data_IF_615528482904
#
_entry.id   IF_615528482904
#
_cell.length_a   1.000
_cell.length_b   1.000
_cell.length_c   1.000
_cell.angle_alpha   90.00
_cell.angle_beta   90.00
_cell.angle_gamma   90.00
#
_symmetry.space_group_name_H-M   'P 1'
#
loop_
_entity.id
_entity.type
_entity.pdbx_description
1 polymer ?
#
# COMPACT_ATOMS: atom_id res chain seq x y z
N UNK A 1 8.89 2.58 6.62
CA UNK A 1 8.92 1.44 6.27
C UNK A 1 8.67 1.48 4.57
N UNK A 2 9.69 1.50 3.66
CA UNK A 2 9.73 1.48 2.53
C UNK A 2 9.30 -0.25 2.13
N UNK A 3 8.34 -0.57 1.08
CA UNK A 3 7.93 -1.82 0.73
C UNK A 3 8.94 -1.48 -0.56
N UNK A 4 9.65 -2.30 -0.35
CA UNK A 4 10.30 -2.56 -1.95
C UNK A 4 9.67 -3.40 -2.74
N UNK A 5 8.95 -3.24 -3.52
CA UNK A 5 8.11 -4.40 -4.50
C UNK A 5 8.63 -5.40 -4.50
N UNK A 6 8.76 -6.80 -3.94
CA UNK A 6 9.25 -8.19 -4.59
C UNK A 6 9.03 -8.15 -5.93
N UNK A 7 9.95 -7.60 -6.45
CA UNK A 7 10.21 -7.68 -8.15
C UNK A 7 8.98 -8.90 -8.69
N UNK A 8 8.10 -8.87 -9.04
CA UNK A 8 7.23 -9.34 -9.96
C UNK A 8 6.13 -10.02 -9.28
N UNK A 9 5.65 -9.64 -8.26
CA UNK A 9 4.31 -10.30 -8.06
C UNK A 9 3.28 -10.38 -7.55
N UNK A 10 2.86 -8.46 -8.35
CA UNK A 10 1.37 -8.24 -7.77
C UNK A 10 0.89 -7.07 -9.42
N UNK A 11 1.11 -7.67 -10.14
CA UNK A 11 -0.05 -7.03 -11.42
C UNK A 11 -1.15 -6.85 -10.32
N UNK A 12 -1.31 -5.61 -10.45
CA UNK A 12 -2.20 -4.66 -10.35
C UNK A 12 -3.50 -5.00 -10.95
N UNK A 13 -4.24 -4.95 -11.13
CA UNK A 13 -5.09 -5.51 -12.56
C UNK A 13 -6.55 -4.36 -12.23
N UNK A 14 -6.79 -3.77 -12.96
CA UNK A 14 -7.84 -2.90 -12.59
C UNK A 14 -9.21 -3.43 -12.22
N UNK A 15 -9.88 -3.09 -11.00
CA UNK A 15 -10.95 -3.77 -10.55
C UNK A 15 -10.33 -4.98 -9.64
N UNK A 16 -9.38 -5.52 -9.60
CA UNK A 16 -9.00 -6.55 -8.51
C UNK A 16 -8.46 -5.96 -6.90
N UNK A 17 -8.83 -7.09 -6.39
CA UNK A 17 -7.80 -7.06 -4.50
C UNK A 17 -6.84 -7.64 -4.60
N UNK A 18 -5.70 -7.18 -4.40
CA UNK A 18 -4.58 -7.62 -3.98
C UNK A 18 -4.13 -7.66 -2.63
N UNK A 19 -3.72 -9.12 -2.35
CA UNK A 19 -2.92 -9.03 -0.96
C UNK A 19 -1.85 -9.14 -0.94
N UNK A 20 -1.39 -8.60 0.11
CA UNK A 20 0.13 -8.52 0.44
C UNK A 20 0.43 -8.81 2.28
N UNK A 21 1.36 -9.67 2.45
CA UNK A 21 1.70 -9.57 4.37
C UNK A 21 2.80 -9.14 4.20
N UNK A 22 3.23 -8.70 5.45
CA UNK A 22 4.69 -7.90 5.71
C UNK A 22 4.71 -8.30 6.74
N UNK A 23 6.32 -8.44 7.23
CA UNK A 23 6.89 -8.79 8.36
C UNK A 23 7.46 -6.83 8.72
N UNK A 24 7.05 -6.53 10.31
CA UNK A 24 7.10 -5.49 10.89
C UNK A 24 7.18 -5.83 12.34
N UNK A 25 8.35 -4.71 12.82
CA UNK A 25 8.14 -4.74 14.20
C UNK A 25 6.77 -4.38 14.43
N UNK A 26 6.55 -3.96 16.21
CA UNK A 26 5.14 -3.30 16.48
C UNK A 26 5.15 -1.92 16.18
N UNK A 27 4.26 -1.52 15.45
CA UNK A 27 4.50 0.13 15.54
C UNK A 27 3.39 0.51 16.15
N UNK A 28 2.66 -0.23 17.44
CA UNK A 28 1.02 -0.11 17.76
C UNK A 28 0.03 0.03 17.13
N UNK A 29 -0.07 1.53 17.73
CA UNK A 29 -1.76 1.69 16.78
C UNK A 29 -0.89 2.58 15.65
N UNK A 30 -1.36 1.97 14.29
CA UNK A 30 -1.09 2.16 12.64
C UNK A 30 -1.91 3.86 12.89
N UNK A 31 -1.43 4.82 12.63
CA UNK A 31 -1.68 6.08 11.95
C UNK A 31 -1.90 6.71 11.07
N UNK A 32 -0.72 6.47 10.60
CA UNK A 32 -0.78 6.23 8.64
C UNK A 32 -0.10 5.62 7.88
N UNK A 33 -0.33 5.70 6.61
CA UNK A 33 -0.02 4.76 5.44
C UNK A 33 0.60 5.95 4.30
N UNK A 34 1.75 5.17 3.99
CA UNK A 34 2.76 5.73 3.06
C UNK A 34 2.40 4.77 2.03
N UNK A 35 2.83 5.19 0.91
CA UNK A 35 2.38 3.98 -0.60
C UNK A 35 3.68 4.92 -1.63
N UNK A 36 4.11 4.09 -2.40
CA UNK A 36 5.24 4.33 -3.42
C UNK A 36 5.61 3.61 -4.54
N UNK A 37 5.21 3.87 -5.82
CA UNK A 37 5.63 3.29 -6.87
C UNK A 37 7.17 2.88 -7.30
N UNK A 38 7.93 1.74 -7.27
CA UNK A 38 9.61 2.03 -7.11
C UNK A 38 9.86 2.82 -8.67
N UNK A 39 9.05 3.28 -9.61
CA UNK A 39 9.80 3.84 -10.91
C UNK A 39 10.34 3.11 -11.57
N UNK A 40 10.23 1.74 -11.72
CA UNK A 40 11.02 0.42 -12.38
C UNK A 40 10.21 -0.15 -13.53
N UNK A 41 10.54 -0.12 -14.64
CA UNK A 41 9.71 -1.01 -15.90
C UNK A 41 8.43 -0.13 -16.39
N UNK A 42 7.91 -0.53 -17.80
CA UNK A 42 7.51 0.48 -18.45
C UNK A 42 5.66 0.05 -18.17
N UNK A 43 5.29 -0.18 -17.24
CA UNK A 43 4.10 -0.15 -16.67
C UNK A 43 3.54 1.16 -16.07
N UNK A 44 2.01 0.68 -16.44
CA UNK A 44 0.92 2.56 -15.91
C UNK A 44 1.31 2.53 -14.46
N UNK A 45 0.94 3.77 -14.11
CA UNK A 45 0.45 4.09 -12.94
C UNK A 45 -0.24 3.16 -12.73
N UNK A 46 -0.94 3.08 -11.16
CA UNK A 46 -1.25 2.61 -10.34
C UNK A 46 -2.60 3.30 -9.90
N UNK A 47 -3.90 3.30 -10.02
CA UNK A 47 -4.94 3.89 -9.70
C UNK A 47 -5.28 2.89 -8.10
N UNK A 48 -5.60 3.59 -7.44
CA UNK A 48 -6.04 2.95 -5.65
C UNK A 48 -6.98 3.70 -4.91
N UNK A 49 -8.44 3.00 -5.13
CA UNK A 49 -9.18 4.03 -4.07
C UNK A 49 -8.85 3.83 -3.09
N UNK A 50 -8.66 2.46 -2.00
CA UNK A 50 -8.40 2.02 -0.66
C UNK A 50 -7.42 0.84 -0.51
N UNK A 51 -6.63 0.97 0.71
CA UNK A 51 -6.18 0.09 1.30
C UNK A 51 -6.72 -0.12 2.41
N UNK A 52 -6.55 -1.78 2.78
CA UNK A 52 -7.40 -2.27 3.88
C UNK A 52 -5.79 -2.80 4.86
N UNK A 53 -6.00 -2.31 6.10
CA UNK A 53 -4.63 -2.61 6.61
C UNK A 53 -5.11 -3.97 8.33
N UNK A 54 -4.82 -4.89 8.27
CA UNK A 54 -5.02 -5.41 9.38
C UNK A 54 -3.62 -6.15 9.97
N UNK A 55 -3.82 -5.81 11.37
CA UNK A 55 -2.50 -6.96 12.12
C UNK A 55 -3.12 -8.08 12.42
N UNK A 56 -2.11 -9.03 12.30
CA UNK A 56 -2.37 -10.98 12.66
C UNK A 56 -1.89 -10.70 14.02
N UNK A 57 -1.17 -10.02 14.39
CA UNK A 57 -0.71 -10.22 15.84
C UNK A 57 -2.13 -9.54 17.04
N UNK A 58 -2.33 -8.20 16.71
CA UNK A 58 -3.22 -7.18 17.39
C UNK A 58 -4.66 -7.37 17.43
N UNK A 59 -5.72 -8.19 16.18
CA UNK A 59 -6.32 -8.37 15.53
C UNK A 59 -6.93 -6.91 15.27
N UNK A 60 -6.71 -5.71 15.18
CA UNK A 60 -6.73 -4.44 15.16
C UNK A 60 -6.19 -3.90 13.56
N UNK A 61 -6.79 -3.00 12.84
CA UNK A 61 -7.07 -2.96 11.69
C UNK A 61 -7.44 -1.28 11.48
N UNK A 62 -7.37 -0.72 9.93
CA UNK A 62 -8.14 0.54 9.76
C UNK A 62 -7.52 0.66 8.09
N UNK A 63 -8.31 1.46 7.31
CA UNK A 63 -8.74 1.65 6.44
C UNK A 63 -7.44 3.03 5.69
N UNK A 64 -7.43 3.06 4.89
CA UNK A 64 -6.78 4.24 4.25
C UNK A 64 -7.36 4.68 2.83
N UNK A 65 -8.08 5.69 2.64
CA UNK A 65 -8.72 6.10 1.06
C UNK A 65 -7.35 6.55 0.66
N UNK A 66 -7.14 6.27 -0.77
CA UNK A 66 -6.30 7.14 -1.64
C UNK A 66 -6.88 7.80 -3.07
N UNK A 67 -7.97 7.40 -3.54
CA UNK A 67 -8.34 7.81 -4.53
C UNK A 67 -7.94 8.75 -5.77
N UNK A 68 -6.67 8.23 -5.84
CA UNK A 68 -6.22 8.46 -6.93
C UNK A 68 -5.02 7.58 -7.42
N UNK A 69 -4.19 8.20 -8.62
CA UNK A 69 -2.81 7.27 -9.04
C UNK A 69 -1.98 7.54 -8.06
N UNK A 70 -1.37 6.56 -8.46
CA UNK A 70 0.38 6.60 -7.50
C UNK A 70 1.36 6.76 -9.01
N UNK A 71 1.36 7.87 -9.51
CA UNK A 71 2.38 7.84 -10.10
C UNK A 71 3.83 8.42 -9.70
N UNK A 72 4.78 8.57 -10.84
CA UNK A 72 6.11 8.95 -10.87
C UNK A 72 6.73 9.23 -9.45
N UNK A 73 5.59 10.50 -9.07
CA UNK A 73 6.21 11.47 -8.21
C UNK A 73 6.40 10.83 -6.83
N UNK A 74 6.45 11.87 -5.63
CA UNK A 74 7.06 11.55 -4.07
C UNK A 74 5.78 10.38 -3.55
N UNK A 75 6.64 10.18 -2.32
CA UNK A 75 5.67 9.20 -1.48
C UNK A 75 4.39 9.69 -1.01
N UNK A 76 3.30 8.78 -1.18
CA UNK A 76 2.08 9.82 -0.51
C UNK A 76 1.24 9.31 0.67
N UNK A 77 1.48 9.61 1.95
CA UNK A 77 0.99 9.23 2.90
C UNK A 77 -0.91 9.56 3.32
N UNK A 78 -1.28 8.77 3.66
CA UNK A 78 -2.94 8.79 3.78
C UNK A 78 -2.85 8.11 5.57
N UNK A 79 -3.68 9.10 6.47
CA UNK A 79 -3.96 8.78 7.92
C UNK A 79 -4.97 7.13 7.34
N UNK A 80 -5.01 6.37 8.70
CA UNK A 80 -5.36 5.65 8.98
C UNK A 80 -6.76 5.32 9.57
N UNK A 81 -7.88 5.48 9.55
CA UNK A 81 -9.11 5.46 10.32
C UNK A 81 -9.86 3.84 10.92
#
# INVERSE_FOLDING_TARGET
MKICPISNVMGMESDDWNWVTLSSPDLGTLQTLTVQRDNNGNGPDWYFDVIDIYSARYATGGTASFNRDIDTTSPFTRTVS
#
